data_IF_201840942998
#
_entry.id   IF_201840942998
#
_cell.length_a   1.000
_cell.length_b   1.000
_cell.length_c   1.000
_cell.angle_alpha   90.00
_cell.angle_beta   90.00
_cell.angle_gamma   90.00
#
_symmetry.space_group_name_H-M   'P 1'
#
loop_
_entity.id
_entity.type
_entity.pdbx_description
1 polymer ?
#
# COMPACT_ATOMS: atom_id res chain seq x y z
N UNK A 1 -7.29 12.44 23.11
CA UNK A 1 -6.65 11.70 21.78
C UNK A 1 -7.47 10.13 21.17
N UNK A 2 -8.52 9.75 21.92
CA UNK A 2 -8.46 8.39 21.49
C UNK A 2 -9.64 8.20 20.83
N UNK A 3 -10.52 9.41 20.72
CA UNK A 3 -12.09 9.07 20.67
C UNK A 3 -11.73 9.80 18.87
N UNK A 4 -11.36 10.50 18.27
CA UNK A 4 -11.10 10.51 17.06
C UNK A 4 -10.43 9.63 16.12
N UNK A 5 -9.05 8.98 16.48
CA UNK A 5 -8.89 7.62 16.12
C UNK A 5 -10.33 6.26 15.79
N UNK A 6 -10.93 6.48 16.79
CA UNK A 6 -11.98 5.40 16.90
C UNK A 6 -12.76 5.62 16.05
N UNK A 7 -13.26 7.35 15.77
CA UNK A 7 -14.71 7.46 14.56
C UNK A 7 -14.16 7.22 12.94
N UNK A 8 -12.83 7.67 13.17
CA UNK A 8 -11.96 7.04 11.45
C UNK A 8 -12.07 5.85 11.40
N UNK A 9 -11.97 5.13 12.48
CA UNK A 9 -12.05 3.35 11.99
C UNK A 9 -13.04 2.93 11.59
N UNK A 10 -14.17 3.63 12.57
CA UNK A 10 -15.59 2.94 12.51
C UNK A 10 -16.62 3.63 11.10
N UNK A 11 -15.88 5.05 11.02
CA UNK A 11 -16.00 5.61 9.74
C UNK A 11 -15.75 4.97 8.35
N UNK A 12 -14.66 4.24 8.26
CA UNK A 12 -13.86 3.36 7.78
C UNK A 12 -14.51 2.18 7.21
N UNK A 13 -15.05 1.08 8.44
CA UNK A 13 -15.76 -0.01 8.66
C UNK A 13 -17.58 0.56 8.15
N UNK A 14 -18.10 1.62 8.15
CA UNK A 14 -18.96 1.62 7.90
C UNK A 14 -19.49 2.01 6.25
N UNK A 15 -18.18 2.30 5.55
CA UNK A 15 -18.03 2.57 4.26
C UNK A 15 -17.60 1.78 3.62
N UNK A 16 -17.73 0.39 4.25
CA UNK A 16 -16.84 -0.69 3.84
C UNK A 16 -17.93 -1.50 3.88
N UNK A 17 -19.16 -1.75 4.51
CA UNK A 17 -20.37 -2.38 4.77
C UNK A 17 -21.00 -2.10 2.96
N UNK A 18 -20.59 -1.21 2.64
CA UNK A 18 -21.38 -0.92 1.19
C UNK A 18 -20.79 -1.62 -0.17
N UNK A 19 -19.19 -2.37 0.10
CA UNK A 19 -18.56 -3.04 -0.66
C UNK A 19 -19.18 -4.42 -0.83
N UNK A 20 -19.68 -5.22 -1.55
CA UNK A 20 -19.95 -6.71 -2.02
C UNK A 20 -18.88 -7.23 -1.06
N UNK A 21 -18.40 -8.76 -0.75
CA UNK A 21 -17.75 -9.65 -0.20
C UNK A 21 -16.95 -9.64 -1.74
N UNK A 22 -15.26 -9.04 -2.32
CA UNK A 22 -14.66 -9.22 -3.58
C UNK A 22 -14.78 -11.15 -3.52
N UNK A 23 -15.12 -11.41 -4.52
CA UNK A 23 -15.47 -13.07 -4.85
C UNK A 23 -14.60 -13.50 -5.20
N UNK A 24 -13.89 -12.38 -6.04
CA UNK A 24 -12.29 -12.89 -6.75
C UNK A 24 -11.38 -12.81 -5.83
N UNK A 25 -10.31 -13.50 -6.25
CA UNK A 25 -9.14 -13.26 -5.38
C UNK A 25 -7.83 -11.34 -5.62
N UNK A 26 -7.34 -11.35 -5.05
CA UNK A 26 -6.85 -9.91 -5.36
C UNK A 26 -6.34 -9.50 -6.78
N UNK A 27 -6.08 -10.28 -7.71
CA UNK A 27 -5.88 -10.07 -9.05
C UNK A 27 -6.70 -10.35 -9.74
N UNK A 28 -8.38 -11.07 -9.73
CA UNK A 28 -8.79 -11.36 -10.20
C UNK A 28 -8.48 -11.18 -11.95
N UNK A 29 -9.01 -9.62 -12.22
CA UNK A 29 -8.46 -8.84 -13.61
C UNK A 29 -7.18 -8.55 -13.94
N UNK A 30 -6.31 -8.68 -13.17
CA UNK A 30 -4.52 -7.88 -13.68
C UNK A 30 -3.90 -8.92 -14.69
N UNK A 31 -3.76 -8.59 -15.61
CA UNK A 31 -2.66 -9.54 -16.28
C UNK A 31 -1.14 -9.38 -15.91
N UNK A 32 -0.97 -11.16 -16.13
CA UNK A 32 -0.30 -11.40 -15.93
C UNK A 32 1.12 -11.27 -16.09
N UNK A 33 2.29 -10.45 -15.73
CA UNK A 33 3.46 -10.08 -15.58
C UNK A 33 4.62 -11.36 -15.97
N UNK A 34 5.18 -12.00 -16.89
CA UNK A 34 6.17 -12.57 -17.37
C UNK A 34 7.21 -12.48 -16.63
N UNK A 35 7.56 -11.16 -16.67
CA UNK A 35 8.92 -10.45 -16.35
C UNK A 35 9.15 -9.86 -15.00
N UNK A 36 8.16 -10.16 -13.99
CA UNK A 36 7.82 -9.38 -13.12
C UNK A 36 8.93 -10.33 -11.86
N UNK A 37 9.91 -9.89 -11.40
CA UNK A 37 10.58 -10.21 -9.97
C UNK A 37 10.80 -9.18 -8.78
N UNK A 38 11.21 -9.75 -7.75
CA UNK A 38 11.35 -9.17 -6.46
C UNK A 38 12.45 -7.68 -7.10
N UNK A 39 13.44 -7.84 -7.39
CA UNK A 39 14.37 -6.82 -8.17
C UNK A 39 13.58 -5.41 -8.56
N UNK A 40 12.62 -5.91 -9.33
CA UNK A 40 11.96 -4.94 -10.49
C UNK A 40 11.15 -4.46 -9.56
N UNK A 41 10.08 -5.06 -8.70
CA UNK A 41 9.21 -4.42 -7.68
C UNK A 41 9.68 -3.58 -6.84
N UNK A 42 10.88 -3.98 -6.16
CA UNK A 42 12.00 -2.88 -5.31
C UNK A 42 12.33 -1.84 -6.48
N UNK A 43 13.04 -1.78 -7.40
CA UNK A 43 13.12 -0.80 -7.65
C UNK A 43 12.39 0.57 -8.39
N UNK A 44 11.37 -0.45 -8.66
CA UNK A 44 9.78 0.67 -9.25
C UNK A 44 9.24 1.16 -7.88
N UNK A 45 9.51 0.66 -6.52
CA UNK A 45 9.07 1.61 -5.94
C UNK A 45 10.31 2.59 -4.91
N UNK A 46 11.08 2.04 -5.62
CA UNK A 46 12.43 3.10 -5.32
C UNK A 46 11.88 4.57 -6.34
N UNK A 47 12.53 3.89 -7.26
CA UNK A 47 11.89 5.43 -8.40
C UNK A 47 10.51 5.81 -7.65
N UNK A 48 9.53 5.49 -7.68
CA UNK A 48 8.50 6.39 -6.61
C UNK A 48 8.32 6.87 -5.54
N UNK A 49 9.89 6.18 -4.59
CA UNK A 49 10.16 7.15 -3.56
C UNK A 49 10.33 8.45 -4.09
N UNK A 50 11.63 8.49 -5.20
CA UNK A 50 12.44 9.43 -5.19
C UNK A 50 11.55 10.69 -6.50
N UNK A 51 10.64 9.90 -7.10
CA UNK A 51 10.10 10.81 -7.74
C UNK A 51 8.76 12.14 -6.51
N UNK A 52 7.87 11.31 -5.55
CA UNK A 52 7.38 11.49 -4.69
C UNK A 52 8.65 13.23 -3.63
N UNK A 53 9.96 12.86 -3.97
CA UNK A 53 10.94 14.00 -2.94
C UNK A 53 11.20 13.21 -1.84
N UNK A 54 11.39 11.74 -1.52
CA UNK A 54 12.10 11.13 -0.67
C UNK A 54 13.57 10.93 -0.79
N UNK A 55 14.03 11.24 -0.17
CA UNK A 55 15.77 10.53 -0.38
C UNK A 55 15.64 9.63 0.09
N UNK A 56 15.62 8.00 -0.15
CA UNK A 56 15.89 6.83 -0.01
C UNK A 56 16.37 6.09 -0.45
N UNK A 57 17.11 5.20 -0.13
CA UNK A 57 18.01 4.42 -0.93
C UNK A 57 17.39 2.75 -0.95
N UNK A 58 17.71 2.19 -1.66
CA UNK A 58 16.92 0.65 -1.86
C UNK A 58 17.23 0.23 -0.98
N UNK A 59 18.23 -0.43 -0.21
CA UNK A 59 18.01 -0.89 1.16
C UNK A 59 17.21 -0.77 2.00
N UNK A 60 16.89 0.55 2.21
CA UNK A 60 15.84 1.14 3.09
C UNK A 60 14.33 0.69 2.66
N UNK A 61 13.89 1.04 1.55
CA UNK A 61 12.69 0.24 -0.01
C UNK A 61 13.18 -1.25 0.58
N UNK A 62 13.56 -2.17 0.61
CA UNK A 62 14.14 -3.20 0.71
C UNK A 62 13.52 -3.99 2.38
N UNK A 63 14.08 -3.48 3.06
CA UNK A 63 14.08 -3.49 4.68
C UNK A 63 12.66 -3.46 5.15
N UNK A 64 12.17 -1.75 3.86
CA UNK A 64 10.39 -1.61 4.59
C UNK A 64 9.63 -2.93 4.10
N UNK A 65 9.78 -3.12 2.68
CA UNK A 65 9.05 -4.45 1.93
C UNK A 65 9.17 -5.46 2.87
N UNK A 66 10.18 -5.80 3.63
CA UNK A 66 10.21 -7.52 4.20
C UNK A 66 9.58 -7.09 5.30
N UNK A 67 9.44 -6.01 6.03
CA UNK A 67 9.12 -5.79 7.38
C UNK A 67 7.30 -6.13 7.08
N UNK A 68 6.82 -4.89 5.73
CA UNK A 68 5.50 -5.25 5.21
C UNK A 68 4.93 -6.88 4.98
N UNK A 69 5.79 -7.35 4.26
CA UNK A 69 5.69 -8.78 3.95
C UNK A 69 5.58 -9.64 5.08
N UNK A 70 6.65 -9.75 6.04
CA UNK A 70 6.72 -10.14 7.20
C UNK A 70 5.58 -10.01 8.47
N UNK A 71 4.86 -8.85 8.26
CA UNK A 71 3.96 -8.75 8.97
C UNK A 71 2.43 -9.59 8.74
N UNK A 72 2.65 -9.23 7.25
CA UNK A 72 0.77 -9.80 6.55
C UNK A 72 1.02 -11.23 6.44
N UNK A 73 2.48 -11.89 6.72
CA UNK A 73 2.58 -13.37 6.96
C UNK A 73 2.11 -13.78 8.03
N UNK A 74 2.78 -13.07 9.16
CA UNK A 74 2.63 -13.47 10.28
C UNK A 74 0.71 -13.27 10.80
N UNK A 75 0.11 -12.34 10.49
CA UNK A 75 -1.40 -12.07 10.78
C UNK A 75 -1.83 -13.18 9.66
N UNK A 76 -1.71 -13.53 8.53
CA UNK A 76 -2.55 -14.58 7.54
C UNK A 76 -2.21 -16.02 8.23
N UNK A 77 -0.90 -16.11 8.75
CA UNK A 77 -0.96 -17.02 9.52
C UNK A 77 -1.71 -17.14 10.94
N UNK A 78 -1.93 -16.09 11.78
CA UNK A 78 -2.67 -15.88 12.76
C UNK A 78 -4.48 -16.31 13.01
N UNK A 79 -4.44 -15.59 11.56
CA UNK A 79 -6.10 -15.57 11.07
C UNK A 79 -6.80 -16.69 10.28
N UNK A 80 -5.73 -17.57 9.59
CA UNK A 80 -5.82 -18.82 8.78
C UNK A 80 -6.38 -18.55 7.21
N UNK A 81 -5.47 -17.17 6.65
CA UNK A 81 -5.49 -16.46 5.89
C UNK A 81 -4.05 -16.69 5.06
N UNK A 82 -5.04 -17.51 3.30
CA UNK A 82 -3.81 -17.57 2.57
C UNK A 82 -3.49 -16.27 2.07
N UNK A 83 -2.27 -16.03 2.29
CA UNK A 83 -1.86 -14.50 1.80
C UNK A 83 -0.39 -14.72 0.72
N UNK A 84 -0.26 -15.97 0.14
CA UNK A 84 1.28 -15.71 -0.76
C UNK A 84 0.74 -15.40 -2.37
N UNK A 85 -0.30 -15.54 -2.54
CA UNK A 85 -1.12 -15.61 -3.83
C UNK A 85 -1.41 -13.82 -3.86
N UNK A 86 -1.97 -13.09 -2.69
CA UNK A 86 -2.26 -11.80 -2.63
C UNK A 86 -0.84 -10.97 -2.67
N UNK A 87 0.01 -11.62 -1.76
CA UNK A 87 1.84 -10.89 -1.60
C UNK A 87 2.51 -11.00 -3.40
N UNK A 88 1.93 -11.85 -4.01
CA UNK A 88 2.60 -12.42 -5.70
C UNK A 88 1.51 -11.10 -6.23
N UNK A 89 0.34 -10.77 -6.08
CA UNK A 89 -0.52 -9.70 -7.02
C UNK A 89 0.04 -8.72 -6.42
N UNK A 90 -0.08 -8.40 -5.53
CA UNK A 90 0.70 -6.40 -5.21
C UNK A 90 2.24 -6.58 -5.77
N UNK A 91 2.67 -7.77 -5.99
CA UNK A 91 4.07 -7.90 -6.54
C UNK A 91 3.89 -7.36 -8.22
N UNK A 92 2.79 -8.01 -8.49
CA UNK A 92 2.78 -8.14 -9.95
C UNK A 92 2.21 -6.39 -10.19
N UNK A 93 1.09 -6.01 -9.43
CA UNK A 93 0.58 -4.55 -9.51
C UNK A 93 1.60 -3.48 -9.57
N UNK A 94 2.32 -3.76 -8.30
CA UNK A 94 3.90 -2.52 -8.64
C UNK A 94 4.63 -3.11 -9.84
N UNK A 95 4.65 -4.31 -10.93
CA UNK A 95 5.56 -4.31 -11.81
C UNK A 95 4.84 -3.67 -12.83
N UNK A 96 3.33 -3.35 -12.29
CA UNK A 96 2.49 -2.84 -13.62
C UNK A 96 2.51 -0.66 -13.60
N UNK A 97 2.44 -0.88 -12.01
CA UNK A 97 1.91 0.07 -12.14
C UNK A 97 2.48 1.58 -12.96
N UNK A 98 1.87 2.70 -13.39
CA UNK A 98 2.65 3.76 -14.45
C UNK A 98 3.06 4.36 -13.02
N UNK A 99 4.03 5.45 -13.42
CA UNK A 99 4.53 6.14 -11.98
C UNK A 99 3.72 7.63 -12.12
N UNK A 100 2.34 7.44 -11.98
CA UNK A 100 1.26 8.42 -11.82
C UNK A 100 0.24 8.39 -10.27
N UNK A 101 -0.21 9.18 -10.23
CA UNK A 101 -0.98 9.27 -8.67
C UNK A 101 -2.05 8.11 -9.39
N UNK A 102 -2.65 7.88 -10.54
CA UNK A 102 -3.86 6.47 -10.85
C UNK A 102 -3.37 5.44 -10.68
N UNK A 103 -1.98 5.21 -11.03
CA UNK A 103 -1.02 3.72 -11.06
C UNK A 103 -0.80 3.76 -9.15
N UNK A 104 -0.59 4.45 -8.79
CA UNK A 104 -0.42 4.60 -7.31
C UNK A 104 -1.97 4.11 -6.56
N UNK A 105 -3.03 5.26 -7.03
CA UNK A 105 -4.03 4.46 -6.59
C UNK A 105 -4.74 2.92 -6.44
N UNK A 106 -4.44 2.69 -7.90
CA UNK A 106 -4.43 1.04 -7.89
C UNK A 106 -3.30 0.29 -6.86
N UNK A 107 -2.17 0.92 -6.40
CA UNK A 107 -1.73 -0.20 -5.35
C UNK A 107 -2.23 0.00 -4.22
N UNK A 108 -2.80 1.26 -3.43
CA UNK A 108 -3.39 1.58 -2.42
C UNK A 108 -4.64 0.70 -2.31
N UNK A 109 -5.83 0.88 -3.60
CA UNK A 109 -7.15 -0.64 -3.34
C UNK A 109 -6.41 -1.58 -3.05
N UNK A 110 -5.40 -2.05 -3.84
CA UNK A 110 -5.22 -3.63 -3.08
C UNK A 110 -4.35 -3.41 -2.22
N UNK A 111 -3.62 -2.70 -1.51
CA UNK A 111 -3.43 -2.82 0.14
C UNK A 111 -4.79 -2.99 0.79
N UNK A 112 -5.50 -2.32 0.71
CA UNK A 112 -7.41 -2.05 1.16
C UNK A 112 -7.55 -3.95 1.27
N UNK A 113 -7.70 -4.05 0.02
CA UNK A 113 -8.67 -5.32 -0.11
C UNK A 113 -7.68 -6.15 0.98
N UNK A 114 -6.31 -6.71 0.20
CA UNK A 114 -5.64 -7.30 1.36
C UNK A 114 -5.95 -7.06 3.01
N UNK A 115 -5.86 -6.11 3.38
CA UNK A 115 -5.91 -5.81 4.73
C UNK A 115 -7.21 -6.06 5.18
N UNK A 116 -8.53 -5.61 4.33
CA UNK A 116 -9.84 -6.32 4.92
C UNK A 116 -10.14 -8.01 4.64
N UNK A 117 -9.67 -8.71 3.82
CA UNK A 117 -8.74 -9.99 3.50
C UNK A 117 -8.14 -10.91 4.91
N UNK A 118 -7.23 -10.15 5.22
CA UNK A 118 -6.82 -10.70 6.93
C UNK A 118 -7.54 -10.68 7.90
N UNK A 119 -8.46 -9.78 8.09
CA UNK A 119 -9.72 -9.49 8.99
C UNK A 119 -10.57 -10.59 9.01
N UNK A 120 -11.03 -10.62 7.60
CA UNK A 120 -11.98 -11.66 7.50
C UNK A 120 -13.54 -10.87 8.13
N UNK A 121 -13.45 -9.49 7.96
CA UNK A 121 -14.65 -8.97 8.81
C UNK A 121 -14.40 -8.86 10.42
N UNK A 122 -13.52 -8.99 10.93
CA UNK A 122 -13.19 -8.99 12.22
C UNK A 122 -12.44 -7.34 12.73
N UNK A 123 -13.08 -6.78 13.52
CA UNK A 123 -12.51 -5.67 14.41
C UNK A 123 -10.78 -6.25 14.72
N UNK A 124 -9.93 -5.18 14.10
CA UNK A 124 -8.85 -5.56 14.84
C UNK A 124 -8.13 -4.89 15.97
N UNK A 125 -7.08 -6.14 16.53
CA UNK A 125 -6.68 -5.19 17.83
C UNK A 125 -5.85 -3.98 17.53
N UNK A 126 -6.23 -2.64 18.27
CA UNK A 126 -5.38 -1.63 17.69
C UNK A 126 -4.17 -1.76 18.06
N UNK A 127 -3.59 -1.99 18.36
CA UNK A 127 -1.79 -2.45 18.40
C UNK A 127 -1.07 -3.42 17.39
N UNK A 128 -1.89 -4.30 16.69
CA UNK A 128 -0.98 -5.63 15.61
C UNK A 128 -1.04 -5.55 14.56
N UNK A 129 -1.38 -4.49 13.91
CA UNK A 129 -1.91 -3.80 12.49
C UNK A 129 -0.97 -2.16 12.37
N UNK A 130 0.13 -2.05 12.94
CA UNK A 130 0.10 -0.55 12.88
C UNK A 130 1.43 -0.50 11.45
N UNK A 131 1.89 -2.14 11.57
CA UNK A 131 3.00 -1.80 10.03
C UNK A 131 1.78 -1.78 8.61
N UNK A 132 0.99 -2.95 8.96
CA UNK A 132 0.00 -2.40 7.25
C UNK A 132 -0.94 -1.36 7.22
N UNK A 133 -1.13 -0.57 8.29
CA UNK A 133 -2.04 0.66 8.25
C UNK A 133 -0.73 1.83 7.61
N UNK A 134 0.84 1.70 8.39
CA UNK A 134 1.49 2.41 7.95
C UNK A 134 1.90 2.47 6.38
N UNK A 135 1.67 1.18 5.94
CA UNK A 135 1.96 1.31 4.21
C UNK A 135 0.82 1.68 3.20
N UNK A 136 -0.34 1.69 3.87
CA UNK A 136 -0.91 2.46 3.19
C UNK A 136 -0.90 3.62 3.24
N UNK A 137 -0.99 4.11 4.07
CA UNK A 137 -0.48 5.55 4.31
C UNK A 137 0.48 6.07 3.56
N UNK A 138 1.46 5.38 3.85
CA UNK A 138 2.72 5.95 3.28
C UNK A 138 2.55 5.92 1.52
N UNK A 139 1.69 5.17 0.75
CA UNK A 139 1.09 5.26 -0.48
C UNK A 139 0.18 6.04 -0.59
N UNK A 140 -0.77 6.60 0.05
CA UNK A 140 -1.41 7.90 0.13
C UNK A 140 -0.95 8.81 0.30
N UNK A 141 0.63 9.16 1.04
CA UNK A 141 1.59 10.49 1.39
C UNK A 141 2.02 10.33 0.01
N UNK A 142 2.50 9.12 -0.46
CA UNK A 142 3.28 9.20 -2.04
C UNK A 142 2.17 9.94 -3.12
N UNK A 143 1.31 9.03 -3.33
CA UNK A 143 0.23 9.67 -4.01
C UNK A 143 -0.08 11.23 -3.86
N UNK A 144 -0.31 11.48 -2.49
CA UNK A 144 -0.50 13.00 -2.29
C UNK A 144 0.57 14.07 -2.87
N UNK A 145 1.97 13.29 -2.93
CA UNK A 145 3.06 14.48 -3.14
C UNK A 145 3.50 14.59 -4.50
N UNK A 146 2.76 12.93 -5.08
CA UNK A 146 2.96 13.23 -6.87
C UNK A 146 1.89 14.41 -7.60
N UNK A 147 0.97 14.11 -6.89
CA UNK A 147 0.20 14.97 -6.90
C UNK A 147 0.50 16.53 -6.88
N UNK A 148 1.06 17.03 -5.81
CA UNK A 148 1.48 18.52 -5.62
C UNK A 148 2.49 18.37 -6.88
N UNK A 149 3.19 17.89 -6.54
CA UNK A 149 4.47 17.72 -7.21
C UNK A 149 3.63 17.60 -9.47
N UNK A 150 2.63 17.05 -9.88
CA UNK A 150 2.44 17.28 -10.91
C UNK A 150 1.48 18.39 -11.12
N UNK A 151 0.75 19.08 -10.09
CA UNK A 151 0.29 20.02 -9.94
C UNK A 151 1.36 21.60 -10.13
N UNK A 152 2.49 21.40 -9.45
CA UNK A 152 3.61 22.77 -9.38
C UNK A 152 4.61 22.30 -10.83
N UNK A 153 4.29 21.27 -11.67
CA UNK A 153 5.06 21.60 -12.51
C UNK A 153 4.53 22.21 -13.66
N UNK A 154 3.10 23.01 -13.37
CA UNK A 154 2.68 24.43 -13.79
C UNK A 154 3.27 25.03 -12.95
N UNK A 155 3.93 25.29 -12.10
CA UNK A 155 4.39 26.50 -10.83
C UNK A 155 5.80 25.86 -9.87
N UNK A 156 7.19 25.88 -10.66
CA UNK A 156 8.18 25.75 -9.65
C UNK A 156 7.87 26.09 -8.60
N UNK A 157 8.79 25.21 -7.53
CA UNK A 157 8.75 25.78 -6.17
C UNK A 157 8.85 24.33 -5.62
N UNK A 158 10.19 24.06 -5.06
CA UNK A 158 10.82 22.50 -4.79
C UNK A 158 10.44 23.00 -2.78
N UNK A 159 9.84 21.66 -2.28
CA UNK A 159 9.62 22.24 -0.70
C UNK A 159 11.09 20.31 -0.51
N UNK A 160 12.25 21.04 0.10
CA UNK A 160 13.30 19.66 1.21
C UNK A 160 12.21 19.30 1.73
N UNK A 161 11.75 17.94 2.14
CA UNK A 161 11.54 18.17 3.45
C UNK A 161 12.36 17.17 4.32
N UNK A 162 13.63 17.71 5.16
CA UNK A 162 14.07 17.12 6.22
C UNK A 162 14.16 15.32 6.65
N UNK A 163 14.74 14.44 6.61
CA UNK A 163 15.00 13.75 7.15
C UNK A 163 14.82 13.27 8.31
N UNK A 164 13.88 12.20 9.11
CA UNK A 164 13.93 11.81 10.30
C UNK A 164 15.33 11.53 11.06
#
# INVERSE_FOLDING_TARGET
>A
MKLIVFCLMVACVSALRLHPPFPHGLCADEPVVIRCNDQIALDKLHLLSEQAGYSVNLEAVKRRTDLFVNDVRRLGKKYGVPVENDLKCIQQVICQIEISPEGLQKLIDKNFVLFYRLFNGKVPDSGEFQGVQFQIRFLQSLKHLLEEYAGRNGTRSGLVLTPL
#
